data_IF_152738850874
#
_entry.id   IF_152738850874
#
_cell.length_a   1.000
_cell.length_b   1.000
_cell.length_c   1.000
_cell.angle_alpha   90.00
_cell.angle_beta   90.00
_cell.angle_gamma   90.00
#
_symmetry.space_group_name_H-M   'P 1'
#
loop_
_entity.id
_entity.type
_entity.pdbx_description
1 polymer ?
#
# COMPACT_ATOMS: atom_id res chain seq x y z
N UNK A 1 2.14 12.59 -20.26
CA UNK A 1 1.66 12.09 -19.77
C UNK A 1 2.01 12.32 -18.41
N UNK A 2 0.89 11.68 -17.45
CA UNK A 2 1.19 11.82 -16.18
C UNK A 2 2.44 10.28 -15.82
N UNK A 3 3.11 10.78 -14.81
CA UNK A 3 4.28 9.27 -14.64
C UNK A 3 3.73 8.46 -13.87
N UNK A 4 3.83 7.21 -14.32
CA UNK A 4 3.86 6.19 -13.66
C UNK A 4 4.57 6.43 -12.09
N UNK A 5 4.94 6.49 -11.75
CA UNK A 5 5.15 6.97 -10.12
C UNK A 5 4.07 8.23 -9.65
N UNK A 6 3.72 9.05 -10.04
CA UNK A 6 2.98 10.21 -9.43
C UNK A 6 1.68 9.19 -9.69
N UNK A 7 0.78 8.45 -10.94
CA UNK A 7 -0.12 7.48 -10.27
C UNK A 7 -0.06 6.88 -9.69
N UNK A 8 0.30 6.09 -9.69
CA UNK A 8 0.89 5.14 -8.31
C UNK A 8 0.62 5.71 -6.89
N UNK A 9 1.63 6.72 -6.70
CA UNK A 9 1.37 7.13 -5.52
C UNK A 9 -0.06 7.85 -5.20
N UNK A 10 -0.56 9.07 -5.93
CA UNK A 10 -1.71 9.40 -6.22
C UNK A 10 -3.05 8.09 -5.31
N UNK A 11 -2.93 7.11 -6.35
CA UNK A 11 -3.74 5.93 -5.91
C UNK A 11 -3.36 5.47 -4.57
N UNK A 12 -2.43 5.16 -4.00
CA UNK A 12 -1.94 4.65 -3.13
C UNK A 12 -2.55 6.05 -1.64
N UNK A 13 -2.41 7.31 -2.58
CA UNK A 13 -3.05 8.22 -1.13
C UNK A 13 -3.97 8.14 -1.22
N UNK A 14 -4.93 7.79 -1.69
CA UNK A 14 -6.33 7.51 -2.16
C UNK A 14 -6.93 6.26 -0.78
N UNK A 15 -5.75 5.09 -1.40
CA UNK A 15 -6.31 4.01 -0.50
C UNK A 15 -5.99 3.83 1.03
N UNK A 16 -4.78 4.69 1.33
CA UNK A 16 -4.74 4.90 2.69
C UNK A 16 -5.63 6.04 3.08
N UNK A 17 -6.22 6.46 2.68
CA UNK A 17 -6.86 7.98 3.15
C UNK A 17 -5.98 9.41 3.09
N UNK A 18 -5.21 9.31 2.38
CA UNK A 18 -4.50 10.78 2.59
C UNK A 18 -2.95 10.62 2.81
N UNK A 19 -2.20 11.77 2.03
CA UNK A 19 -0.78 11.28 2.17
C UNK A 19 0.49 11.39 3.83
N UNK A 20 -0.66 11.89 4.04
CA UNK A 20 0.39 11.85 5.67
C UNK A 20 0.21 10.51 6.47
N UNK A 21 -0.89 9.62 6.12
CA UNK A 21 -1.26 8.11 6.14
C UNK A 21 -0.01 7.66 5.40
N UNK A 22 0.00 7.64 4.10
CA UNK A 22 0.31 6.98 2.98
C UNK A 22 1.98 7.36 3.38
N UNK A 23 2.86 8.13 4.18
CA UNK A 23 3.45 8.63 4.38
C UNK A 23 4.36 8.30 5.22
N UNK A 24 3.48 7.65 6.52
CA UNK A 24 3.92 6.73 8.08
C UNK A 24 4.00 5.72 7.38
N UNK A 25 2.89 5.04 6.30
CA UNK A 25 3.00 3.60 5.98
C UNK A 25 4.14 3.22 5.46
N UNK A 26 4.48 4.37 4.11
CA UNK A 26 6.06 3.54 3.31
C UNK A 26 7.23 4.62 4.63
N UNK A 27 6.77 5.02 5.39
CA UNK A 27 7.99 4.97 6.44
C UNK A 27 8.73 5.95 5.60
N UNK A 28 8.25 7.31 5.00
CA UNK A 28 9.23 8.46 4.33
C UNK A 28 8.55 9.85 5.22
N UNK A 29 9.87 10.89 4.76
CA UNK A 29 9.17 12.10 5.03
C UNK A 29 7.75 12.58 4.21
N UNK A 30 6.91 13.08 4.77
CA UNK A 30 5.94 14.02 4.05
C UNK A 30 6.02 14.76 2.63
N UNK A 31 6.75 15.75 3.51
CA UNK A 31 7.76 16.72 2.68
C UNK A 31 8.42 16.03 0.65
N UNK A 32 9.00 14.79 1.41
CA UNK A 32 9.38 13.92 0.32
C UNK A 32 8.48 13.34 -0.77
N UNK A 33 7.27 12.69 0.09
CA UNK A 33 6.17 12.46 -0.62
C UNK A 33 5.05 13.15 -1.54
N UNK A 34 4.83 14.69 -1.08
CA UNK A 34 4.53 15.28 -1.92
C UNK A 34 5.14 15.94 -2.77
N UNK A 35 6.67 16.07 -3.00
CA UNK A 35 7.57 16.32 -4.02
C UNK A 35 7.51 14.87 -4.99
N UNK A 36 7.51 13.90 -4.68
CA UNK A 36 7.07 13.17 -5.89
C UNK A 36 5.52 12.79 -6.65
N UNK A 37 4.55 12.99 -5.48
CA UNK A 37 3.29 12.91 -6.11
C UNK A 37 3.03 14.16 -7.13
N UNK A 38 3.81 14.90 -6.99
CA UNK A 38 3.72 16.69 -7.85
C UNK A 38 4.98 16.33 -9.17
N UNK A 39 5.39 15.16 -9.09
CA UNK A 39 6.57 15.00 -9.56
C UNK A 39 7.53 15.71 -10.17
N UNK A 40 7.82 16.05 -9.10
CA UNK A 40 9.26 17.09 -9.23
C UNK A 40 9.99 16.52 -9.11
N UNK A 41 10.14 15.39 -7.84
CA UNK A 41 11.40 14.32 -7.76
C UNK A 41 10.89 12.66 -8.46
N UNK A 42 12.07 11.86 -8.47
CA UNK A 42 11.66 10.20 -8.48
C UNK A 42 11.70 10.06 -6.75
N UNK A 43 10.79 8.86 -7.03
CA UNK A 43 10.74 8.56 -5.74
C UNK A 43 11.82 7.15 -5.57
N UNK A 44 12.23 6.64 -4.78
CA UNK A 44 13.13 5.70 -4.15
C UNK A 44 12.73 4.70 -4.87
N UNK A 45 13.38 3.99 -5.64
CA UNK A 45 12.55 2.05 -6.23
C UNK A 45 11.59 1.35 -5.42
N UNK A 46 12.45 1.49 -4.17
CA UNK A 46 11.89 0.44 -3.18
C UNK A 46 11.02 1.68 -2.28
N UNK A 47 10.47 2.25 -2.38
CA UNK A 47 9.05 3.18 -1.86
C UNK A 47 8.41 3.05 -3.28
N UNK A 48 8.57 3.16 -4.09
CA UNK A 48 7.64 3.14 -5.67
C UNK A 48 7.15 1.51 -5.20
N UNK A 49 7.75 0.49 -5.24
CA UNK A 49 7.16 -0.96 -4.94
C UNK A 49 6.36 -1.36 -3.77
N UNK A 50 6.97 -0.64 -2.77
CA UNK A 50 5.62 -0.95 -1.84
C UNK A 50 4.65 -0.19 -1.83
N UNK A 51 4.35 0.99 -2.85
CA UNK A 51 3.48 2.03 -3.15
C UNK A 51 2.44 0.70 -4.20
N UNK A 52 3.42 0.10 -4.86
CA UNK A 52 2.92 -0.81 -6.26
C UNK A 52 2.16 -1.97 -4.96
N UNK A 53 2.73 -2.41 -4.18
CA UNK A 53 2.17 -3.52 -3.28
C UNK A 53 1.04 -3.44 -2.36
N UNK A 54 0.73 -1.55 -2.28
CA UNK A 54 -0.52 -1.66 -1.76
C UNK A 54 -1.71 -0.94 -2.30
N UNK A 55 -1.13 -0.74 -3.59
CA UNK A 55 -2.34 -0.39 -4.33
C UNK A 55 -2.98 -2.00 -5.23
N UNK A 56 -2.14 -2.90 -5.40
CA UNK A 56 -2.53 -4.05 -5.97
C UNK A 56 -3.07 -4.99 -4.59
N UNK A 57 -2.48 -5.03 -3.35
CA UNK A 57 -3.36 -5.82 -1.80
C UNK A 57 -4.59 -5.80 -2.19
N UNK A 58 -5.46 -4.33 -2.55
CA UNK A 58 -6.91 -3.58 -2.54
C UNK A 58 -7.73 -4.33 -3.98
N UNK A 59 -6.91 -5.03 -4.83
CA UNK A 59 -7.41 -5.62 -6.00
C UNK A 59 -7.67 -6.94 -5.92
N UNK A 60 -6.63 -7.72 -4.39
CA UNK A 60 -6.84 -9.51 -4.37
C UNK A 60 -7.10 -9.31 -3.06
N UNK A 61 -7.84 -9.04 -2.27
CA UNK A 61 -8.18 -9.43 -0.57
C UNK A 61 -7.26 -10.76 -0.53
N UNK A 62 -6.16 -10.79 0.42
CA UNK A 62 -5.62 -11.95 0.34
C UNK A 62 -6.89 -12.83 1.40
N UNK A 63 -7.09 -13.96 0.51
CA UNK A 63 -7.67 -14.91 1.04
C UNK A 63 -7.33 -15.51 2.23
N UNK A 64 -7.02 -15.01 3.48
CA UNK A 64 -6.98 -15.74 4.61
C UNK A 64 -7.90 -16.39 4.83
N UNK A 65 -7.58 -17.78 4.07
CA UNK A 65 -8.13 -19.09 4.56
C UNK A 65 -7.07 -19.68 5.71
N UNK A 66 -7.67 -18.54 7.21
CA UNK A 66 -7.35 -19.89 8.25
C UNK A 66 -8.63 -20.39 8.57
N UNK A 67 -8.97 -21.08 7.90
CA UNK A 67 -9.75 -22.65 8.46
C UNK A 67 -9.04 -23.54 9.21
N UNK A 68 -9.05 -22.91 10.81
CA UNK A 68 -8.64 -23.73 11.78
C UNK A 68 -9.85 -24.87 12.16
N UNK A 69 -10.01 -25.60 11.60
CA UNK A 69 -10.62 -26.89 12.29
C UNK A 69 -11.13 -26.89 13.16
N UNK A 70 -12.69 -27.22 13.24
CA UNK A 70 -13.18 -27.54 14.82
C UNK A 70 -12.86 -28.55 15.17
N UNK A 71 -11.81 -28.73 16.37
CA UNK A 71 -11.56 -30.12 16.90
C UNK A 71 -12.96 -30.13 17.66
N UNK A 72 -13.56 -30.84 16.95
CA UNK A 72 -14.22 -32.34 17.93
C UNK A 72 -13.53 -33.46 18.30
N UNK A 73 -13.35 -33.02 20.01
CA UNK A 73 -12.97 -34.03 20.35
C UNK A 73 -14.01 -35.15 20.55
N UNK A 74 -14.22 -36.28 20.48
CA UNK A 74 -15.23 -36.75 21.00
C UNK A 74 -15.75 -37.28 22.28
N UNK A 75 -16.63 -37.06 22.85
CA UNK A 75 -16.76 -37.89 24.45
C UNK A 75 -16.40 -38.97 24.47
N UNK A 76 -15.74 -39.26 25.52
CA UNK A 76 -16.53 -40.17 26.45
C UNK A 76 -15.07 -40.53 27.83
#
# INVERSE_FOLDING_TARGET
MPDVYVRTLERAVQIEGGEQALALRLKVTPSHLALWIQGIERPPVEVFLRAVDLVTDQQFPRSDTKTAEPRSGPEL
#
